data_IF_359252404807
#
_entry.id   IF_359252404807
#
_cell.length_a   1.000
_cell.length_b   1.000
_cell.length_c   1.000
_cell.angle_alpha   90.00
_cell.angle_beta   90.00
_cell.angle_gamma   90.00
#
_symmetry.space_group_name_H-M   'P 1'
#
loop_
_entity.id
_entity.type
_entity.pdbx_description
1 polymer ?
#
# COMPACT_ATOMS: atom_id res chain seq x y z
N UNK A 1 -3.02 45.61 -6.14
CA UNK A 1 -4.46 46.18 -5.43
C UNK A 1 -5.00 44.45 -4.62
N UNK A 2 -4.72 44.74 -3.39
CA UNK A 2 -5.36 45.33 -2.32
C UNK A 2 -6.63 44.62 -1.84
N UNK A 3 -7.20 43.67 -0.89
CA UNK A 3 -7.12 43.92 0.26
C UNK A 3 -7.23 42.70 1.10
N UNK A 4 -7.03 42.05 2.44
CA UNK A 4 -6.45 42.70 3.59
C UNK A 4 -6.34 41.64 4.69
N UNK A 5 -5.22 41.20 5.33
CA UNK A 5 -5.13 40.22 6.31
C UNK A 5 -6.04 41.61 7.70
N UNK A 6 -6.30 41.02 8.65
CA UNK A 6 -6.44 40.89 10.40
C UNK A 6 -7.94 40.40 10.45
N UNK A 7 -7.50 39.37 11.25
CA UNK A 7 -8.14 40.01 13.31
C UNK A 7 -7.43 39.19 13.60
N UNK A 8 -6.29 39.76 15.07
CA UNK A 8 -6.00 39.15 16.46
C UNK A 8 -7.36 39.54 17.34
N UNK A 9 -7.36 38.47 18.29
CA UNK A 9 -8.04 38.41 19.68
C UNK A 9 -7.14 38.35 20.66
N UNK A 10 -6.38 39.00 21.20
CA UNK A 10 -5.71 38.47 22.82
C UNK A 10 -6.47 39.14 23.73
N UNK A 11 -6.31 38.53 25.01
CA UNK A 11 -6.54 39.08 25.92
C UNK A 11 -7.51 38.33 26.78
N UNK A 12 -7.67 37.75 28.45
CA UNK A 12 -6.34 38.27 29.76
C UNK A 12 -6.42 36.52 30.55
N UNK A 13 -5.47 36.75 31.00
CA UNK A 13 -5.15 36.17 32.15
C UNK A 13 -5.98 36.49 33.44
N UNK A 14 -6.79 35.29 33.93
CA UNK A 14 -7.40 35.37 35.34
C UNK A 14 -6.90 34.14 36.40
N UNK A 15 -5.78 34.82 36.96
CA UNK A 15 -5.43 34.03 38.24
C UNK A 15 -6.31 33.81 39.28
N UNK A 16 -6.87 32.55 39.31
CA UNK A 16 -7.50 32.08 40.71
C UNK A 16 -6.58 31.21 41.49
N UNK A 17 -6.29 31.40 42.60
CA UNK A 17 -5.23 30.53 43.49
C UNK A 17 -6.96 30.15 44.88
N UNK A 18 -6.44 28.69 45.10
CA UNK A 18 -6.72 28.28 46.51
C UNK A 18 -7.96 27.88 46.93
N UNK A 19 -8.14 26.74 47.50
CA UNK A 19 -8.05 26.15 48.42
C UNK A 19 -8.18 24.25 49.02
N UNK A 20 -7.30 23.64 49.55
CA UNK A 20 -7.45 22.49 48.82
C UNK A 20 -8.73 21.35 49.50
N UNK A 21 -9.42 20.14 49.56
CA UNK A 21 -9.80 19.11 49.91
C UNK A 21 -8.95 17.87 49.97
N UNK A 22 -8.43 17.75 50.83
CA UNK A 22 -8.17 16.15 51.14
C UNK A 22 -9.20 15.34 51.47
N UNK A 23 -9.39 14.33 50.65
CA UNK A 23 -10.16 12.70 51.00
C UNK A 23 -9.15 11.86 51.37
N UNK A 24 -8.72 11.20 52.47
CA UNK A 24 -7.72 10.26 52.73
C UNK A 24 -9.04 9.10 52.55
N UNK A 25 -8.95 8.33 52.19
CA UNK A 25 -9.60 6.85 52.55
C UNK A 25 -9.19 5.56 51.59
N UNK A 26 -8.33 4.33 52.84
CA UNK A 26 -7.75 3.15 52.51
C UNK A 26 -9.00 2.43 52.05
N UNK A 27 -8.27 1.85 50.96
CA UNK A 27 -9.16 0.19 50.58
C UNK A 27 -7.68 -0.88 50.41
N UNK A 28 -7.72 -1.78 51.47
CA UNK A 28 -7.45 -3.08 51.11
C UNK A 28 -8.09 -3.74 50.71
N UNK A 29 -8.20 -4.68 49.92
CA UNK A 29 -7.28 -6.38 50.18
C UNK A 29 -7.18 -7.34 49.02
N UNK A 30 -6.68 -8.17 49.18
CA UNK A 30 -6.18 -8.83 48.70
C UNK A 30 -7.03 -10.33 48.02
N UNK A 31 -7.33 -10.34 47.08
CA UNK A 31 -8.06 -11.54 46.80
C UNK A 31 -7.43 -12.16 45.46
N UNK A 32 -6.65 -13.58 45.54
CA UNK A 32 -5.97 -14.70 45.00
C UNK A 32 -7.21 -15.49 44.49
N UNK A 33 -7.30 -15.53 42.68
CA UNK A 33 -8.03 -16.47 42.00
C UNK A 33 -7.30 -17.41 41.75
N UNK A 34 -6.57 -18.60 41.54
CA UNK A 34 -6.12 -19.66 40.65
C UNK A 34 -6.95 -20.09 39.81
N UNK A 35 -6.86 -19.85 38.41
CA UNK A 35 -6.77 -20.50 37.35
C UNK A 35 -5.78 -20.75 36.52
N UNK A 36 -5.10 -22.12 36.33
CA UNK A 36 -4.24 -22.13 35.19
C UNK A 36 -4.67 -22.37 33.94
N UNK A 37 -4.60 -20.73 33.07
CA UNK A 37 -5.16 -20.93 31.68
C UNK A 37 -3.87 -20.58 31.24
N UNK A 38 -3.06 -21.87 30.41
CA UNK A 38 -2.45 -21.92 29.85
C UNK A 38 -2.40 -20.93 28.28
N UNK A 39 -1.84 -19.85 28.36
CA UNK A 39 -1.45 -19.24 27.04
C UNK A 39 0.09 -18.89 26.75
N UNK A 40 0.89 -19.81 26.44
CA UNK A 40 2.57 -19.79 25.74
C UNK A 40 1.51 -18.90 24.20
N UNK A 41 1.16 -17.72 23.85
CA UNK A 41 1.56 -16.97 23.15
C UNK A 41 2.49 -16.35 23.03
N UNK A 42 3.57 -16.27 23.30
CA UNK A 42 4.79 -15.49 22.31
C UNK A 42 4.40 -15.84 20.96
N UNK A 43 3.56 -15.23 20.29
CA UNK A 43 3.52 -15.00 18.70
C UNK A 43 4.08 -13.71 18.73
N UNK A 44 5.50 -14.22 18.09
CA UNK A 44 6.41 -12.48 17.82
C UNK A 44 6.35 -12.34 17.03
N UNK A 45 5.81 -10.57 18.04
CA UNK A 45 5.40 -9.23 17.30
C UNK A 45 5.52 -9.46 15.59
N UNK A 46 4.80 -9.32 14.95
CA UNK A 46 5.25 -8.87 13.61
C UNK A 46 6.28 -7.89 13.28
N UNK A 47 7.40 -8.05 12.33
CA UNK A 47 7.97 -7.19 12.52
C UNK A 47 7.57 -5.87 11.00
N UNK A 48 6.67 -6.20 10.19
CA UNK A 48 5.83 -5.76 9.18
C UNK A 48 5.18 -4.95 9.69
N UNK A 49 5.17 -3.35 9.26
CA UNK A 49 4.09 -2.90 9.02
C UNK A 49 3.37 -2.56 7.80
N UNK A 50 3.89 -3.24 6.25
CA UNK A 50 3.00 -3.50 5.49
C UNK A 50 2.07 -4.61 5.97
N UNK A 51 0.65 -4.49 5.25
CA UNK A 51 -0.56 -5.97 5.78
C UNK A 51 -0.01 -6.95 5.09
N UNK A 52 0.35 -8.43 5.77
CA UNK A 52 0.22 -9.21 4.90
C UNK A 52 -0.88 -9.79 3.89
N UNK A 53 -0.87 -10.43 3.12
CA UNK A 53 -1.96 -10.64 1.78
C UNK A 53 -2.41 -9.32 0.89
N UNK A 54 -1.76 -8.26 1.01
CA UNK A 54 -2.47 -6.94 0.25
C UNK A 54 -2.30 -7.42 -1.67
N UNK A 55 -2.98 -6.48 -2.05
CA UNK A 55 -2.92 -6.66 -3.59
C UNK A 55 -2.54 -5.05 -4.37
N UNK A 56 -1.52 -5.30 -5.54
CA UNK A 56 -1.18 -4.04 -6.22
C UNK A 56 -1.59 -4.60 -7.56
N UNK A 57 -2.42 -3.96 -8.26
CA UNK A 57 -2.70 -3.85 -9.47
C UNK A 57 -1.93 -2.58 -10.34
N UNK A 58 -1.48 -3.20 -11.55
CA UNK A 58 -0.82 -2.61 -12.57
C UNK A 58 -0.72 -2.67 -13.80
N UNK A 59 -0.68 -1.46 -14.85
CA UNK A 59 -1.44 -1.65 -16.29
C UNK A 59 0.01 -2.89 -16.56
N UNK A 60 -0.35 -3.31 -17.95
CA UNK A 60 0.74 -4.00 -18.52
C UNK A 60 1.53 -2.79 -18.99
N UNK A 61 3.13 -3.20 -19.07
CA UNK A 61 3.71 -2.41 -19.49
C UNK A 61 4.31 -1.12 -18.55
N UNK A 62 3.54 -0.96 -17.46
CA UNK A 62 3.55 0.33 -16.58
C UNK A 62 4.61 -0.14 -15.20
N UNK A 63 4.77 -0.11 -14.44
CA UNK A 63 5.54 0.09 -13.07
C UNK A 63 5.06 -0.93 -11.96
N UNK A 64 4.93 -1.73 -11.72
CA UNK A 64 4.72 -2.36 -10.23
C UNK A 64 5.50 -1.80 -9.19
N UNK A 65 5.39 -1.09 -8.01
CA UNK A 65 5.81 -1.19 -6.60
C UNK A 65 5.60 -2.09 -5.93
N UNK A 66 5.38 -2.95 -5.33
CA UNK A 66 5.23 -3.97 -3.97
C UNK A 66 5.39 -3.36 -2.85
N UNK A 67 4.97 -2.90 -2.15
CA UNK A 67 5.28 -2.65 -0.63
C UNK A 67 5.98 -3.13 0.73
N UNK A 68 6.54 -3.30 0.63
CA UNK A 68 7.43 -3.68 1.90
C UNK A 68 8.01 -2.86 3.31
N UNK A 69 7.12 -2.66 4.39
CA UNK A 69 8.03 -1.75 5.19
C UNK A 69 8.30 -2.78 6.20
N UNK A 70 9.52 -2.52 7.07
CA UNK A 70 9.70 -3.15 8.17
C UNK A 70 10.07 -2.11 8.82
N UNK A 71 10.10 -2.31 10.20
CA UNK A 71 9.80 -1.66 11.59
C UNK A 71 11.37 -1.50 11.69
N UNK A 72 11.44 0.28 11.80
CA UNK A 72 13.08 0.60 11.76
C UNK A 72 14.18 -0.15 12.32
N UNK A 73 13.83 -1.22 13.22
CA UNK A 73 14.60 -1.65 14.23
C UNK A 73 14.98 -2.74 14.17
N UNK A 74 14.67 -3.64 13.11
CA UNK A 74 15.22 -4.72 12.59
C UNK A 74 16.55 -5.12 11.91
N UNK A 75 17.52 -5.75 12.44
CA UNK A 75 18.63 -5.83 11.63
C UNK A 75 18.69 -6.55 10.66
N UNK A 76 17.67 -7.18 10.49
CA UNK A 76 17.37 -8.75 9.32
C UNK A 76 17.61 -8.30 8.05
N UNK A 77 17.57 -8.94 7.17
CA UNK A 77 17.84 -8.96 5.57
C UNK A 77 16.91 -8.96 5.28
N UNK A 78 15.81 -8.37 4.14
CA UNK A 78 15.00 -8.87 3.50
C UNK A 78 15.12 -8.94 2.09
N UNK A 79 14.01 -9.91 1.79
CA UNK A 79 14.38 -10.77 0.41
C UNK A 79 13.25 -10.75 -0.07
N UNK A 80 12.73 -10.56 -1.36
CA UNK A 80 12.12 -11.30 -2.34
C UNK A 80 12.04 -12.13 -3.22
N UNK A 81 11.16 -12.84 -3.18
CA UNK A 81 10.67 -14.09 -3.69
C UNK A 81 9.52 -14.09 -4.50
N UNK A 82 9.50 -14.88 -5.78
CA UNK A 82 8.00 -15.31 -6.82
C UNK A 82 7.73 -16.44 -6.52
N UNK A 83 6.65 -16.36 -5.60
CA UNK A 83 6.38 -17.66 -5.34
C UNK A 83 5.43 -18.74 -6.55
N UNK A 84 5.72 -18.26 -7.94
CA UNK A 84 4.78 -18.74 -8.88
C UNK A 84 6.17 -20.07 -9.02
N UNK A 85 7.47 -19.69 -9.38
CA UNK A 85 8.92 -20.59 -9.57
C UNK A 85 9.60 -20.68 -8.51
N UNK A 86 9.33 -20.23 -7.13
CA UNK A 86 10.22 -20.22 -5.94
C UNK A 86 11.83 -19.46 -6.32
N UNK A 87 11.24 -18.34 -7.34
CA UNK A 87 12.52 -17.52 -8.00
C UNK A 87 13.14 -16.78 -6.67
N UNK A 88 14.11 -16.68 -6.25
CA UNK A 88 15.03 -15.40 -5.74
C UNK A 88 15.30 -14.39 -6.62
N UNK A 89 14.51 -13.03 -6.34
CA UNK A 89 14.61 -12.27 -6.99
C UNK A 89 15.42 -10.99 -6.52
N UNK A 90 15.54 -10.41 -5.54
CA UNK A 90 16.70 -9.92 -4.63
C UNK A 90 17.04 -10.35 -3.11
N UNK A 91 17.93 -9.94 -2.61
CA UNK A 91 18.44 -9.96 -1.06
C UNK A 91 19.39 -8.87 -0.63
N UNK A 92 18.94 -7.53 -0.01
CA UNK A 92 18.81 -6.32 0.64
C UNK A 92 18.93 -5.82 -0.64
N UNK A 93 19.98 -5.36 -0.99
CA UNK A 93 19.55 -4.12 -1.83
C UNK A 93 20.37 -4.64 -3.17
N UNK A 94 20.71 -5.77 -3.19
CA UNK A 94 21.11 -6.72 -4.47
C UNK A 94 20.24 -7.45 -4.91
N UNK A 95 20.19 -7.24 -6.37
CA UNK A 95 19.82 -7.84 -7.08
C UNK A 95 19.86 -9.09 -8.12
N UNK A 96 19.37 -11.04 -7.41
CA UNK A 96 19.91 -11.67 -8.11
C UNK A 96 18.75 -12.29 -9.16
N UNK A 97 17.75 -11.99 -9.51
CA UNK A 97 17.36 -12.37 -10.81
C UNK A 97 18.06 -12.22 -11.58
N UNK A 98 17.85 -12.78 -13.07
CA UNK A 98 18.79 -11.93 -14.16
C UNK A 98 18.11 -11.24 -15.18
N UNK A 99 16.65 -11.03 -14.93
CA UNK A 99 15.80 -10.45 -15.46
C UNK A 99 16.15 -8.76 -14.65
N UNK A 100 16.84 -8.11 -15.23
CA UNK A 100 17.05 -6.66 -14.75
C UNK A 100 15.74 -5.85 -14.80
N UNK A 101 14.63 -6.06 -14.85
CA UNK A 101 13.68 -5.21 -14.37
C UNK A 101 13.21 -5.07 -13.16
N UNK A 102 13.56 -6.19 -11.83
CA UNK A 102 13.37 -6.76 -11.09
C UNK A 102 14.16 -5.45 -9.98
N UNK A 103 13.90 -4.95 -9.41
CA UNK A 103 15.11 -3.66 -8.63
C UNK A 103 14.48 -3.45 -7.26
N UNK A 104 15.00 -3.47 -6.15
CA UNK A 104 14.87 -2.81 -4.96
C UNK A 104 14.69 -1.46 -4.83
N UNK A 105 13.75 -0.51 -4.15
CA UNK A 105 13.52 0.65 -3.66
C UNK A 105 13.46 0.58 -2.60
N UNK A 106 14.73 0.94 -1.94
CA UNK A 106 15.27 1.06 -0.40
C UNK A 106 15.04 2.44 0.28
N UNK A 107 14.16 2.99 1.30
CA UNK A 107 14.41 4.22 1.73
C UNK A 107 14.90 3.83 3.66
N UNK A 108 15.81 3.86 3.57
CA UNK A 108 16.78 3.66 4.86
C UNK A 108 15.71 4.08 5.89
N UNK A 109 15.59 5.12 6.60
CA UNK A 109 14.69 6.18 7.18
C UNK A 109 13.76 5.85 7.57
N UNK A 110 12.69 5.41 6.21
CA UNK A 110 11.64 4.60 6.41
C UNK A 110 10.83 3.32 6.95
N UNK A 111 12.29 2.26 6.52
CA UNK A 111 11.97 1.00 6.72
C UNK A 111 11.53 0.44 5.12
N UNK A 112 11.38 1.11 4.33
CA UNK A 112 11.13 0.68 3.06
C UNK A 112 11.77 -0.43 2.19
N UNK A 113 11.31 -1.17 1.86
CA UNK A 113 11.99 -2.48 0.66
C UNK A 113 11.00 -2.79 -0.25
N UNK A 114 10.91 -1.89 -0.67
CA UNK A 114 9.62 -2.12 -2.13
C UNK A 114 10.65 -2.63 -3.00
N UNK A 115 9.51 -3.77 -3.47
CA UNK A 115 9.90 -4.08 -5.13
C UNK A 115 9.21 -3.53 -6.08
N UNK A 116 10.42 -3.12 -7.17
CA UNK A 116 9.93 -2.26 -8.31
C UNK A 116 10.30 -3.10 -9.44
N UNK A 117 9.26 -3.34 -10.52
CA UNK A 117 9.32 -4.28 -11.85
C UNK A 117 8.82 -3.18 -12.72
N UNK A 118 9.60 -2.87 -13.74
CA UNK A 118 9.98 -2.40 -15.05
C UNK A 118 9.39 -3.08 -15.52
N UNK A 119 8.55 -2.27 -16.81
CA UNK A 119 7.99 -2.85 -17.98
C UNK A 119 6.99 -4.11 -17.78
N UNK A 120 6.18 -4.07 -16.23
CA UNK A 120 5.53 -5.47 -16.01
C UNK A 120 4.14 -6.18 -17.28
N UNK A 121 5.11 -7.44 -17.25
CA UNK A 121 3.88 -8.12 -18.29
C UNK A 121 3.24 -9.23 -17.61
N UNK A 122 1.94 -9.75 -18.30
CA UNK A 122 1.24 -10.78 -17.96
C UNK A 122 1.46 -11.71 -17.28
N UNK A 123 3.06 -12.04 -17.40
CA UNK A 123 3.51 -13.69 -17.07
C UNK A 123 4.08 -12.87 -15.41
N UNK A 124 4.44 -11.62 -14.72
CA UNK A 124 4.65 -11.54 -13.89
C UNK A 124 3.41 -11.45 -12.59
N UNK A 125 2.38 -11.44 -12.96
CA UNK A 125 0.75 -11.81 -12.32
C UNK A 125 1.47 -12.88 -11.70
N UNK A 126 0.89 -12.76 -10.37
CA UNK A 126 1.12 -13.52 -9.09
C UNK A 126 1.56 -13.39 -7.65
N UNK A 127 1.54 -14.20 -7.05
CA UNK A 127 2.15 -13.80 -5.35
C UNK A 127 3.66 -14.00 -4.73
N UNK A 128 3.78 -12.52 -4.53
CA UNK A 128 4.95 -12.20 -4.37
C UNK A 128 5.79 -12.18 -2.67
N UNK A 129 6.82 -12.89 -2.35
CA UNK A 129 6.60 -12.88 -0.77
C UNK A 129 8.15 -11.91 -0.40
N UNK A 130 7.82 -11.22 0.51
CA UNK A 130 8.99 -10.36 0.83
C UNK A 130 9.03 -10.79 2.51
N UNK A 131 10.71 -11.53 2.75
CA UNK A 131 11.02 -12.36 3.85
C UNK A 131 12.20 -11.14 4.82
N UNK A 132 11.76 -11.54 6.07
CA UNK A 132 12.52 -11.11 6.96
C UNK A 132 13.86 -11.91 7.49
N UNK A 133 14.71 -11.92 7.51
CA UNK A 133 15.96 -13.09 8.26
C UNK A 133 16.06 -13.20 9.20
N UNK A 134 14.81 -12.94 9.74
CA UNK A 134 14.78 -13.58 11.77
C UNK A 134 14.61 -14.87 12.05
N UNK A 135 14.49 -15.21 13.08
CA UNK A 135 14.39 -16.44 13.67
C UNK A 135 13.47 -16.24 14.60
N UNK A 136 11.92 -17.33 14.66
CA UNK A 136 11.63 -17.40 13.18
C UNK A 136 11.27 -16.78 12.20
N UNK A 137 11.59 -17.52 10.63
CA UNK A 137 11.64 -16.25 9.21
C UNK A 137 10.34 -16.00 9.52
N UNK A 138 10.21 -14.31 9.32
CA UNK A 138 8.68 -14.03 8.98
C UNK A 138 8.42 -13.06 7.31
N UNK A 139 7.16 -13.30 6.99
CA UNK A 139 7.27 -13.27 5.84
C UNK A 139 6.20 -12.77 5.26
N UNK A 140 5.68 -11.42 4.35
CA UNK A 140 4.29 -11.09 3.92
C UNK A 140 4.13 -11.33 2.43
N UNK A 141 2.77 -11.53 2.15
CA UNK A 141 2.80 -11.84 1.07
C UNK A 141 1.85 -10.80 0.24
N UNK A 142 1.87 -10.42 -1.45
CA UNK A 142 1.09 -9.32 -1.87
C UNK A 142 1.40 -9.92 -3.38
N UNK A 143 0.07 -10.12 -3.73
CA UNK A 143 -0.59 -10.10 -4.88
C UNK A 143 -0.58 -9.05 -5.96
N UNK A 144 0.48 -9.55 -7.20
CA UNK A 144 0.71 -8.60 -8.19
C UNK A 144 -0.52 -9.06 -9.06
N UNK A 145 -1.59 -8.20 -9.65
CA UNK A 145 -2.61 -8.21 -10.86
C UNK A 145 -1.72 -7.30 -11.93
N UNK A 146 -1.78 -7.68 -13.05
CA UNK A 146 -1.65 -7.46 -14.14
C UNK A 146 -3.06 -7.14 -15.15
N UNK A 147 -3.38 -5.75 -15.89
CA UNK A 147 -4.36 -5.68 -16.45
C UNK A 147 -3.81 -4.62 -17.61
N UNK A 148 -5.01 -4.81 -18.62
CA UNK A 148 -4.67 -4.06 -19.78
C UNK A 148 -6.51 -3.40 -20.19
N UNK A 149 -6.02 -2.54 -20.34
CA UNK A 149 -7.02 -0.97 -20.62
C UNK A 149 -8.04 -1.33 -21.86
N UNK A 150 -9.45 -1.77 -21.92
CA UNK A 150 -10.49 -1.96 -23.08
C UNK A 150 -11.23 -0.56 -22.95
N UNK A 151 -11.47 -0.17 -24.13
CA UNK A 151 -12.00 0.90 -24.98
C UNK A 151 -13.53 0.49 -25.32
N UNK A 152 -14.53 0.95 -24.91
CA UNK A 152 -15.80 0.15 -25.34
C UNK A 152 -16.40 1.28 -25.65
N UNK A 153 -17.09 1.25 -26.93
CA UNK A 153 -18.09 2.82 -27.60
C UNK A 153 -19.36 1.93 -27.38
N UNK A 154 -19.65 2.34 -26.42
CA UNK A 154 -21.72 2.13 -26.18
C UNK A 154 -22.44 2.54 -27.17
N UNK A 155 -23.38 1.22 -27.58
CA UNK A 155 -24.51 1.55 -28.64
C UNK A 155 -24.60 0.24 -29.66
N UNK A 156 -24.92 0.15 -30.78
CA UNK A 156 -24.71 -1.09 -31.31
C UNK A 156 -23.28 -0.84 -32.24
N UNK A 157 -22.99 -1.66 -32.40
CA UNK A 157 -21.66 -2.07 -33.23
C UNK A 157 -21.89 -0.70 -35.25
N UNK A 158 -23.39 -1.26 -35.33
CA UNK A 158 -23.74 -0.40 -36.48
C UNK A 158 -24.63 0.85 -36.36
N UNK A 159 -24.61 1.58 -36.52
CA UNK A 159 -25.43 2.79 -36.27
C UNK A 159 -25.81 3.24 -37.50
N UNK A 160 -27.18 2.99 -37.68
CA UNK A 160 -27.71 4.08 -39.03
C UNK A 160 -28.27 5.35 -38.53
N UNK A 161 -27.96 6.36 -39.42
CA UNK A 161 -28.71 7.82 -38.85
C UNK A 161 -28.70 8.20 -40.08
N UNK A 162 -30.28 8.78 -40.08
CA UNK A 162 -30.86 9.91 -41.14
C UNK A 162 -30.37 11.22 -41.62
N UNK A 163 -29.84 11.58 -42.57
CA UNK A 163 -29.26 13.04 -43.34
C UNK A 163 -29.75 14.13 -41.98
N UNK A 164 -28.77 14.73 -41.94
CA UNK A 164 -29.16 15.77 -41.27
C UNK A 164 -29.23 15.82 -39.61
N UNK A 165 -29.07 14.36 -38.89
CA UNK A 165 -29.24 13.68 -38.10
C UNK A 165 -27.70 13.89 -37.44
N UNK A 166 -27.72 14.13 -35.74
CA UNK A 166 -26.78 14.53 -34.60
C UNK A 166 -26.30 13.18 -34.21
N UNK A 167 -25.12 12.31 -34.57
CA UNK A 167 -24.66 11.63 -34.01
C UNK A 167 -23.63 11.50 -33.09
N UNK A 168 -24.14 11.00 -31.50
CA UNK A 168 -22.63 10.81 -30.63
C UNK A 168 -22.14 9.75 -30.36
N UNK A 169 -21.16 9.63 -30.60
CA UNK A 169 -20.41 8.62 -29.54
C UNK A 169 -19.73 8.50 -28.29
N UNK A 170 -20.23 7.71 -27.30
CA UNK A 170 -19.59 8.03 -26.40
C UNK A 170 -18.84 6.56 -26.00
N UNK A 171 -17.63 6.92 -25.54
CA UNK A 171 -16.52 5.92 -25.11
C UNK A 171 -15.98 5.50 -23.60
N UNK A 172 -16.45 4.45 -23.00
CA UNK A 172 -16.10 4.22 -22.16
C UNK A 172 -14.92 3.09 -21.42
N UNK A 173 -14.21 3.81 -20.69
CA UNK A 173 -12.75 3.52 -20.70
C UNK A 173 -12.68 1.78 -19.60
N UNK A 174 -12.20 1.07 -19.41
CA UNK A 174 -12.00 0.24 -18.60
C UNK A 174 -11.25 -0.47 -18.00
N UNK A 175 -11.05 -0.79 -16.67
CA UNK A 175 -9.72 -1.54 -16.50
C UNK A 175 -8.64 -0.88 -16.34
N UNK A 176 -8.26 0.41 -16.91
CA UNK A 176 -7.40 1.39 -16.24
C UNK A 176 -6.85 1.89 -15.66
N UNK A 177 -6.06 1.41 -14.91
CA UNK A 177 -5.53 2.01 -13.66
C UNK A 177 -5.38 3.49 -13.47
N UNK A 178 -4.63 4.07 -14.92
CA UNK A 178 -4.65 5.76 -14.20
C UNK A 178 -5.52 6.06 -15.15
N UNK A 179 -6.30 7.67 -15.28
CA UNK A 179 -6.44 7.94 -16.25
C UNK A 179 -5.83 8.20 -17.65
N UNK A 180 -6.24 8.18 -18.83
CA UNK A 180 -5.59 8.45 -19.87
C UNK A 180 -5.34 10.18 -20.11
N UNK A 181 -4.08 10.71 -20.53
CA UNK A 181 -4.04 11.80 -21.31
C UNK A 181 -4.41 11.99 -22.23
N UNK A 182 -4.61 11.33 -23.39
CA UNK A 182 -5.29 11.45 -24.40
C UNK A 182 -6.15 10.38 -25.17
N UNK A 183 -7.23 10.70 -25.33
CA UNK A 183 -7.97 10.01 -26.21
C UNK A 183 -8.29 10.00 -27.94
N UNK A 184 -7.98 9.26 -28.50
CA UNK A 184 -7.77 8.97 -30.08
C UNK A 184 -8.89 8.72 -30.82
N UNK A 185 -9.81 9.40 -31.56
CA UNK A 185 -11.07 8.88 -32.38
C UNK A 185 -10.35 8.44 -34.13
N UNK A 186 -10.27 7.43 -34.42
CA UNK A 186 -10.64 7.50 -36.10
C UNK A 186 -11.44 7.36 -36.54
N UNK A 187 -11.55 7.68 -38.55
CA UNK A 187 -12.34 7.56 -38.91
C UNK A 187 -11.32 6.75 -40.26
N UNK A 188 -11.67 5.62 -40.16
CA UNK A 188 -11.11 4.97 -41.08
C UNK A 188 -11.39 4.97 -42.76
#
# INVERSE_FOLDING_TARGET
>A
MMYSILQHIRILRGLLLIIPFVCIGAYSDMGKNSSPQNLFTNAGRSQFATKNNSRVVVQKGGLAILPCVVKLNSPATVSWIRRKDFQLLTVGLSTHSSDKRFLVEHTRHMGHWSLRIKSVREEDRGLYECQLSIYPTQSIFIELKVVEAEAEITGSPDIHIDEGSTLRLECKLRKATEIPEFVFWYVL
#
